data_IF_085460790882
#
_entry.id   IF_085460790882
#
_cell.length_a   1.000
_cell.length_b   1.000
_cell.length_c   1.000
_cell.angle_alpha   90.00
_cell.angle_beta   90.00
_cell.angle_gamma   90.00
#
_symmetry.space_group_name_H-M   'P 1'
#
loop_
_entity.id
_entity.type
_entity.pdbx_description
1 polymer ?
#
# COMPACT_ATOMS: atom_id res chain seq x y z
N UNK A 1 20.51 -9.12 -7.86
CA UNK A 1 19.85 -8.64 -7.01
C UNK A 1 20.68 -7.91 -5.67
N UNK A 2 20.73 -7.24 -5.28
CA UNK A 2 21.49 -6.06 -4.41
C UNK A 2 21.23 -7.08 -3.33
N UNK A 3 22.56 -8.01 -2.77
CA UNK A 3 22.40 -8.74 -2.03
C UNK A 3 21.66 -10.06 -1.26
N UNK A 4 21.50 -10.54 -2.50
CA UNK A 4 21.20 -12.27 -2.71
C UNK A 4 21.75 -12.30 -3.52
N UNK A 5 22.25 -13.97 -3.29
CA UNK A 5 22.78 -14.56 -4.35
C UNK A 5 22.21 -15.20 -5.28
N UNK A 6 21.17 -14.96 -5.88
CA UNK A 6 20.55 -14.90 -7.07
C UNK A 6 20.15 -13.88 -8.00
N UNK A 7 19.75 -14.35 -8.99
CA UNK A 7 19.80 -13.03 -10.41
C UNK A 7 18.03 -13.57 -11.07
N UNK A 8 17.72 -12.89 -12.18
CA UNK A 8 16.70 -12.60 -12.82
C UNK A 8 16.61 -13.95 -13.42
N UNK A 9 17.83 -14.88 -13.41
CA UNK A 9 17.53 -15.84 -14.62
C UNK A 9 16.80 -17.22 -13.44
N UNK A 10 17.28 -16.92 -11.98
CA UNK A 10 16.25 -17.85 -11.08
C UNK A 10 14.95 -18.03 -10.60
N UNK A 11 14.63 -16.40 -10.69
CA UNK A 11 13.17 -16.41 -10.75
C UNK A 11 12.07 -17.15 -11.32
N UNK A 12 11.41 -18.39 -11.35
CA UNK A 12 10.29 -18.77 -11.81
C UNK A 12 9.18 -18.09 -12.37
N UNK A 13 8.82 -17.28 -11.80
CA UNK A 13 7.43 -16.55 -12.21
C UNK A 13 7.46 -15.04 -11.24
N UNK A 14 6.73 -14.23 -11.36
CA UNK A 14 6.32 -12.67 -11.32
C UNK A 14 4.94 -12.47 -10.54
N UNK A 15 4.82 -12.00 -9.55
CA UNK A 15 3.35 -11.18 -9.03
C UNK A 15 3.84 -10.13 -8.83
N UNK A 16 2.97 -9.32 -9.60
CA UNK A 16 3.47 -7.62 -9.87
C UNK A 16 1.99 -7.17 -9.13
N UNK A 17 1.79 -6.31 -7.93
CA UNK A 17 0.77 -5.78 -7.11
C UNK A 17 0.65 -4.44 -7.79
N UNK A 18 -0.03 -3.84 -7.73
CA UNK A 18 -0.61 -2.44 -7.24
C UNK A 18 -1.92 -2.52 -7.30
N UNK A 19 -2.59 -0.95 -7.00
CA UNK A 19 -4.13 -0.65 -7.12
C UNK A 19 -3.83 0.17 -8.92
N UNK A 20 -5.24 -0.35 -9.76
CA UNK A 20 -4.93 0.08 -10.74
C UNK A 20 -5.44 1.53 -10.79
N UNK A 21 -5.25 2.24 -11.73
CA UNK A 21 -5.67 3.57 -12.50
C UNK A 21 -4.80 4.79 -11.87
N UNK A 22 -4.02 4.48 -11.08
CA UNK A 22 -3.04 5.36 -10.27
C UNK A 22 -2.43 5.98 -11.44
N UNK A 23 -1.23 5.26 -12.06
CA UNK A 23 -0.73 5.40 -13.24
C UNK A 23 -1.69 5.44 -14.73
N UNK A 24 -0.75 5.97 -15.88
CA UNK A 24 -1.75 5.76 -16.68
C UNK A 24 -1.51 4.41 -17.83
N UNK A 25 -1.17 3.55 -17.23
CA UNK A 25 -0.96 1.82 -17.47
C UNK A 25 -1.53 1.19 -17.48
N UNK A 26 -2.07 0.78 -18.06
CA UNK A 26 -3.68 -0.56 -18.21
C UNK A 26 -3.12 -1.68 -17.89
N UNK A 27 -1.75 -2.27 -18.02
CA UNK A 27 -1.42 -3.80 -18.05
C UNK A 27 0.40 -3.03 -17.31
N UNK A 28 0.59 -3.22 -16.04
CA UNK A 28 1.83 -2.57 -15.97
C UNK A 28 2.77 -3.98 -16.11
N UNK A 29 1.98 -5.17 -15.61
CA UNK A 29 2.76 -6.17 -15.25
C UNK A 29 3.66 -7.16 -16.64
N UNK A 30 3.00 -6.99 -17.58
CA UNK A 30 4.21 -7.14 -19.06
C UNK A 30 5.22 -6.53 -19.05
N UNK A 31 5.17 -4.98 -18.99
CA UNK A 31 6.17 -3.85 -19.17
C UNK A 31 7.01 -3.86 -18.25
N UNK A 32 6.66 -4.35 -17.00
CA UNK A 32 7.67 -4.05 -15.44
C UNK A 32 8.68 -5.81 -16.18
N UNK A 33 7.93 -6.49 -16.84
CA UNK A 33 8.91 -8.01 -16.72
C UNK A 33 9.30 -7.95 -17.55
N UNK A 34 9.02 -7.24 -18.78
CA UNK A 34 9.82 -7.17 -19.72
C UNK A 34 11.36 -6.04 -19.31
N UNK A 35 11.18 -4.82 -19.22
CA UNK A 35 12.08 -3.64 -17.92
C UNK A 35 13.12 -4.91 -17.33
N UNK A 36 12.54 -5.73 -16.59
CA UNK A 36 13.07 -6.38 -15.26
C UNK A 36 13.70 -8.25 -16.13
N UNK A 37 13.83 -7.78 -17.70
CA UNK A 37 14.19 -9.29 -17.93
C UNK A 37 13.69 -10.49 -17.57
N UNK A 38 12.56 -10.92 -16.60
CA UNK A 38 11.53 -11.65 -16.71
C UNK A 38 11.15 -12.60 -17.61
N UNK A 39 10.89 -11.82 -18.52
CA UNK A 39 10.56 -12.53 -20.01
C UNK A 39 11.14 -13.64 -20.28
N UNK A 40 10.71 -15.09 -20.85
CA UNK A 40 9.25 -15.53 -20.97
C UNK A 40 8.68 -16.04 -19.64
N UNK A 41 9.16 -15.76 -18.76
CA UNK A 41 8.60 -16.76 -17.33
C UNK A 41 7.36 -15.53 -16.96
N UNK A 42 6.93 -16.71 -16.69
CA UNK A 42 5.07 -16.43 -16.38
C UNK A 42 4.58 -14.82 -15.30
N UNK A 43 4.24 -14.11 -15.64
CA UNK A 43 3.88 -13.02 -14.50
C UNK A 43 2.52 -12.42 -14.50
N UNK A 44 1.73 -12.61 -13.49
CA UNK A 44 0.57 -12.24 -12.63
C UNK A 44 0.60 -11.30 -12.22
N UNK A 45 -0.51 -10.15 -12.17
CA UNK A 45 -0.87 -9.00 -11.93
C UNK A 45 -2.36 -9.66 -10.99
N UNK A 46 -2.12 -9.02 -9.58
CA UNK A 46 -2.49 -9.12 -8.48
C UNK A 46 -3.12 -7.86 -7.52
N UNK A 47 -4.59 -7.63 -7.45
CA UNK A 47 -5.34 -6.12 -6.93
C UNK A 47 -6.08 -6.94 -5.97
N UNK A 48 -5.91 -5.76 -4.91
CA UNK A 48 -7.02 -6.01 -3.41
C UNK A 48 -6.52 -4.73 -2.69
N UNK A 49 -6.77 -3.64 -3.30
CA UNK A 49 -6.25 -2.19 -2.96
C UNK A 49 -4.96 -1.87 -2.22
N UNK A 50 -5.40 -1.80 -1.30
CA UNK A 50 -4.21 -1.75 -0.11
C UNK A 50 -3.27 -2.62 0.01
N UNK A 51 -4.23 -3.92 -0.10
CA UNK A 51 -3.72 -5.17 0.18
C UNK A 51 -2.96 -5.84 -0.87
N UNK A 52 -2.68 -5.51 -2.20
CA UNK A 52 -2.39 -6.35 -2.96
C UNK A 52 -1.23 -6.98 -2.65
N UNK A 53 -0.48 -6.45 -2.04
CA UNK A 53 1.60 -6.85 -2.20
C UNK A 53 0.95 -7.73 -0.68
N UNK A 54 0.95 -7.94 0.26
CA UNK A 54 0.37 -9.11 1.11
C UNK A 54 -0.57 -10.31 0.71
N UNK A 55 -1.64 -9.54 -0.44
CA UNK A 55 -2.12 -10.69 -1.00
C UNK A 55 -1.17 -11.16 -2.07
N UNK A 56 -0.39 -10.72 -3.09
CA UNK A 56 0.44 -11.49 -3.55
C UNK A 56 1.45 -12.25 -3.26
N UNK A 57 2.30 -11.69 -2.13
CA UNK A 57 2.81 -12.67 -1.10
C UNK A 57 2.29 -14.29 -0.99
N UNK A 58 1.11 -14.10 -0.40
CA UNK A 58 0.26 -14.98 -0.01
C UNK A 58 0.10 -16.13 -1.45
N UNK A 59 -0.38 -15.31 -2.57
CA UNK A 59 0.00 -16.47 -3.76
C UNK A 59 1.24 -17.08 -4.07
N UNK A 60 2.09 -15.71 -4.56
CA UNK A 60 3.57 -16.53 -3.87
C UNK A 60 4.15 -17.79 -3.30
N UNK A 61 3.98 -17.62 -1.71
CA UNK A 61 3.79 -18.62 -1.11
C UNK A 61 3.45 -19.97 -1.49
N UNK A 62 1.82 -19.56 -2.08
CA UNK A 62 0.81 -20.74 -2.50
C UNK A 62 1.38 -21.62 -3.49
N UNK A 63 2.03 -20.56 -4.42
CA UNK A 63 2.82 -21.42 -5.77
C UNK A 63 3.92 -21.79 -5.21
N UNK A 64 4.48 -21.49 -5.15
CA UNK A 64 6.39 -22.50 -4.08
C UNK A 64 5.49 -23.84 -3.61
N UNK A 65 4.64 -23.45 -2.49
CA UNK A 65 4.07 -24.68 -1.42
C UNK A 65 3.94 -25.53 -2.12
N UNK A 66 2.53 -25.15 -3.60
CA UNK A 66 1.87 -26.28 -4.35
C UNK A 66 3.06 -27.20 -5.28
N UNK A 67 4.81 -26.55 -5.40
CA UNK A 67 5.55 -27.30 -6.17
C UNK A 67 5.29 -26.60 -7.59
N UNK A 68 4.66 -25.45 -7.62
CA UNK A 68 4.89 -24.95 -8.95
C UNK A 68 5.66 -24.05 -9.61
N UNK A 69 6.55 -22.81 -8.61
CA UNK A 69 7.55 -22.73 -8.73
C UNK A 69 8.30 -23.06 -7.92
N UNK A 70 9.90 -22.46 -7.92
CA UNK A 70 10.46 -22.61 -6.55
C UNK A 70 10.67 -21.44 -6.27
N UNK A 71 11.10 -20.31 -7.32
CA UNK A 71 11.59 -19.37 -6.52
C UNK A 71 10.24 -17.87 -7.56
N UNK A 72 9.82 -17.05 -6.39
CA UNK A 72 8.36 -16.06 -6.99
C UNK A 72 8.58 -14.40 -6.50
N UNK A 73 8.71 -13.37 -7.34
CA UNK A 73 9.40 -12.75 -7.68
C UNK A 73 7.83 -11.84 -6.88
N UNK A 74 7.61 -11.01 -5.64
CA UNK A 74 6.40 -10.22 -5.65
C UNK A 74 6.84 -9.02 -5.32
N UNK A 75 6.47 -8.29 -6.25
CA UNK A 75 6.95 -6.75 -6.85
C UNK A 75 5.08 -5.89 -6.51
N UNK A 76 5.31 -5.06 -5.46
CA UNK A 76 4.44 -4.12 -4.85
C UNK A 76 4.70 -2.64 -5.77
N UNK A 77 3.93 -1.85 -6.15
CA UNK A 77 4.55 -0.24 -6.56
C UNK A 77 3.30 0.29 -7.03
N UNK A 78 3.23 1.55 -6.54
CA UNK A 78 2.26 2.54 -6.62
C UNK A 78 2.91 3.39 -7.19
N UNK A 79 2.27 4.46 -8.03
CA UNK A 79 2.51 5.96 -8.57
C UNK A 79 1.29 6.77 -8.82
N UNK A 80 1.31 7.78 -8.05
CA UNK A 80 0.06 8.79 -7.24
C UNK A 80 0.20 10.36 -7.75
N UNK A 81 2.03 10.11 -7.44
CA UNK A 81 2.42 12.05 -7.82
C UNK A 81 2.05 12.92 -8.93
N UNK A 82 1.62 11.73 -9.91
CA UNK A 82 1.29 12.45 -10.90
C UNK A 82 -0.35 13.20 -11.39
N UNK A 83 -0.99 12.72 -10.07
CA UNK A 83 -2.61 13.05 -9.39
C UNK A 83 -2.62 14.26 -8.65
N UNK A 84 -3.28 14.96 -9.21
CA UNK A 84 -4.10 16.01 -8.23
C UNK A 84 -4.65 14.86 -7.03
N UNK A 85 -4.84 15.96 -5.87
CA UNK A 85 -4.96 15.08 -4.81
C UNK A 85 -6.61 15.46 -4.89
N UNK A 86 -7.59 15.93 -5.51
CA UNK A 86 -8.84 15.33 -5.88
C UNK A 86 -8.83 14.41 -6.73
N UNK A 87 -8.20 13.91 -7.69
CA UNK A 87 -8.23 12.92 -9.15
C UNK A 87 -7.69 11.54 -7.57
N UNK A 88 -6.67 11.73 -7.17
CA UNK A 88 -6.14 10.40 -5.85
C UNK A 88 -7.52 10.20 -5.13
N UNK A 89 -8.02 11.08 -4.74
CA UNK A 89 -9.33 11.02 -3.37
C UNK A 89 -10.47 10.52 -4.33
N UNK A 90 -10.83 10.95 -5.66
CA UNK A 90 -11.78 10.28 -6.44
C UNK A 90 -11.63 8.69 -6.56
N UNK A 91 -10.27 8.37 -6.82
CA UNK A 91 -9.95 7.11 -7.50
C UNK A 91 -10.19 6.18 -6.49
N UNK A 92 -9.83 6.63 -5.40
CA UNK A 92 -9.50 5.98 -4.01
C UNK A 92 -11.12 5.55 -3.61
N UNK A 93 -11.70 6.51 -3.39
CA UNK A 93 -13.42 6.38 -3.43
C UNK A 93 -13.99 5.29 -3.99
N UNK A 94 -13.82 4.88 -5.19
CA UNK A 94 -14.28 3.54 -5.70
C UNK A 94 -13.24 2.34 -5.38
N UNK A 95 -12.75 2.24 -4.40
CA UNK A 95 -12.29 0.50 -3.67
C UNK A 95 -13.43 0.72 -2.87
N UNK A 96 -14.12 1.22 -2.76
CA UNK A 96 -15.36 0.76 -1.94
C UNK A 96 -16.56 0.66 -3.15
N UNK A 97 -18.13 0.97 -2.42
CA UNK A 97 -18.98 0.45 -3.18
C UNK A 97 -19.39 2.31 -4.44
N UNK A 98 -18.93 2.05 -5.27
CA UNK A 98 -19.41 3.39 -6.44
C UNK A 98 -20.68 3.72 -6.28
N UNK A 99 -22.02 2.48 -6.54
CA UNK A 99 -23.47 2.89 -6.25
C UNK A 99 -23.74 3.31 -5.22
N UNK A 100 -23.28 3.07 -4.02
CA UNK A 100 -23.74 2.90 -2.93
C UNK A 100 -22.91 4.01 -1.58
N UNK A 101 -21.87 4.22 -2.40
CA UNK A 101 -20.84 4.84 -1.23
C UNK A 101 -20.69 6.41 -1.79
N UNK A 102 -20.16 6.16 -3.40
CA UNK A 102 -19.57 7.14 -4.01
C UNK A 102 -20.43 8.61 -4.33
N UNK A 103 -21.85 7.98 -4.53
CA UNK A 103 -22.53 9.21 -5.00
C UNK A 103 -23.24 9.90 -3.72
N UNK A 104 -22.94 9.32 -2.25
CA UNK A 104 -23.35 9.93 -0.97
C UNK A 104 -21.49 10.94 -1.03
N UNK A 105 -20.68 10.87 -1.37
CA UNK A 105 -19.72 11.81 -1.30
C UNK A 105 -18.80 10.95 -0.17
N UNK A 106 -19.11 9.85 0.13
CA UNK A 106 -17.92 9.10 0.45
C UNK A 106 -16.84 8.55 0.38
N UNK A 107 -15.92 9.41 1.38
CA UNK A 107 -14.57 9.48 0.75
C UNK A 107 -13.35 8.35 1.65
N UNK A 108 -12.70 7.71 1.49
CA UNK A 108 -11.37 6.83 2.00
C UNK A 108 -11.51 7.41 3.49
N UNK A 109 -10.87 8.74 3.83
CA UNK A 109 -11.04 9.48 5.05
C UNK A 109 -12.29 9.66 5.71
N UNK A 110 -13.11 9.67 4.83
CA UNK A 110 -14.93 9.60 5.35
C UNK A 110 -15.24 8.72 5.86
N UNK A 111 -15.18 7.28 5.42
CA UNK A 111 -14.75 5.69 5.72
C UNK A 111 -14.46 5.60 6.80
N UNK A 112 -13.22 5.76 6.75
CA UNK A 112 -12.23 5.87 8.37
C UNK A 112 -13.03 6.52 9.37
N UNK A 113 -13.32 7.42 9.51
CA UNK A 113 -13.96 8.50 10.73
C UNK A 113 -15.58 7.99 10.71
N UNK A 114 -15.93 7.47 10.27
CA UNK A 114 -17.48 6.57 10.11
C UNK A 114 -16.90 5.72 11.45
N UNK A 115 -16.00 4.87 11.23
CA UNK A 115 -15.22 3.76 11.93
C UNK A 115 -14.47 4.32 13.06
N UNK A 116 -13.64 5.16 13.12
CA UNK A 116 -13.48 5.88 14.54
C UNK A 116 -14.93 6.02 15.32
N UNK A 117 -15.75 7.02 15.00
CA UNK A 117 -16.51 7.44 15.65
C UNK A 117 -17.60 6.24 16.50
N UNK A 118 -17.67 4.83 15.54
CA UNK A 118 -18.24 3.83 15.81
C UNK A 118 -17.58 2.96 17.20
N UNK A 119 -16.16 3.30 16.91
CA UNK A 119 -15.05 2.61 17.89
C UNK A 119 -15.21 3.81 19.35
N UNK A 120 -15.28 5.07 19.21
CA UNK A 120 -15.29 5.81 20.37
C UNK A 120 -16.21 5.89 21.11
N UNK A 121 -17.70 5.72 20.26
CA UNK A 121 -18.96 5.51 20.89
C UNK A 121 -19.17 3.72 21.48
N UNK A 122 -18.34 3.43 21.43
CA UNK A 122 -18.57 1.83 22.04
C UNK A 122 -17.36 1.55 22.86
N UNK A 123 -16.05 2.05 22.74
CA UNK A 123 -15.11 1.80 23.29
C UNK A 123 -14.40 2.95 24.63
N UNK A 124 -15.20 4.31 23.88
CA UNK A 124 -14.68 5.19 24.40
C UNK A 124 -13.51 5.62 24.37
N UNK A 125 -12.38 5.42 22.96
CA UNK A 125 -11.69 5.79 22.42
C UNK A 125 -11.10 7.49 22.10
N UNK A 126 -10.34 8.10 22.71
CA UNK A 126 -10.03 9.20 22.49
C UNK A 126 -9.51 9.97 21.26
N UNK A 127 -9.82 11.12 20.87
CA UNK A 127 -8.72 11.69 19.63
C UNK A 127 -7.24 11.59 20.06
N UNK A 128 -7.32 11.81 21.47
CA UNK A 128 -5.46 11.60 21.89
C UNK A 128 -4.84 10.27 21.71
N UNK A 129 -5.96 9.35 22.33
CA UNK A 129 -4.89 8.09 22.00
C UNK A 129 -5.32 7.89 20.59
N UNK A 130 -6.14 7.97 19.74
CA UNK A 130 -5.46 8.45 18.03
C UNK A 130 -4.59 8.87 17.45
N UNK A 131 -4.50 10.16 18.03
CA UNK A 131 -3.19 11.02 17.58
C UNK A 131 -1.67 10.85 18.69
N UNK A 132 -1.66 9.45 19.35
CA UNK A 132 -0.32 8.76 20.15
C UNK A 132 0.01 7.87 19.10
N UNK A 133 -1.36 7.38 18.00
CA UNK A 133 -0.29 6.23 17.02
C UNK A 133 0.65 7.17 15.91
N UNK A 134 0.17 8.36 15.64
CA UNK A 134 0.78 9.43 15.04
C UNK A 134 1.97 9.82 15.74
N UNK A 135 2.22 10.17 16.41
CA UNK A 135 3.38 10.35 17.23
C UNK A 135 4.33 9.50 17.51
N UNK A 136 3.95 7.95 17.74
CA UNK A 136 4.95 7.22 17.22
C UNK A 136 5.25 6.78 16.16
N UNK A 137 4.17 6.89 14.69
CA UNK A 137 4.75 6.91 13.38
C UNK A 137 5.39 7.87 13.20
N UNK A 138 5.22 9.17 13.42
CA UNK A 138 6.14 10.17 13.29
C UNK A 138 7.88 10.04 13.82
N UNK A 139 8.09 9.32 15.08
CA UNK A 139 9.64 9.27 15.84
C UNK A 139 10.09 7.88 15.09
N UNK A 140 9.24 6.87 14.54
CA UNK A 140 10.05 5.93 13.81
C UNK A 140 10.66 6.48 12.38
N UNK A 141 9.14 7.04 11.71
CA UNK A 141 9.35 7.87 9.82
C UNK A 141 10.48 8.65 10.35
N UNK A 142 11.33 9.81 11.68
CA UNK A 142 12.23 10.41 11.51
C UNK A 142 13.65 10.07 10.87
N UNK A 143 13.60 8.67 11.75
CA UNK A 143 14.53 7.94 11.82
C UNK A 143 15.04 7.04 10.74
N UNK A 144 13.93 6.55 9.86
CA UNK A 144 14.38 5.63 8.73
C UNK A 144 14.66 7.15 7.21
N UNK A 145 15.78 6.19 6.69
CA UNK A 145 16.09 7.08 5.93
C UNK A 145 15.59 6.85 4.47
N UNK A 146 14.37 5.70 4.57
CA UNK A 146 13.39 5.37 3.22
C UNK A 146 11.57 6.01 3.37
N UNK A 147 11.85 6.95 4.80
CA UNK A 147 10.36 7.46 4.85
C UNK A 147 10.21 8.27 4.32
N UNK A 148 9.06 8.80 3.63
CA UNK A 148 8.38 9.98 3.05
C UNK A 148 8.63 11.42 3.49
N UNK A 149 7.77 11.40 4.81
CA UNK A 149 8.21 12.15 5.44
C UNK A 149 9.40 12.08 6.92
N UNK A 150 10.51 12.49 7.23
CA UNK A 150 11.65 12.22 8.11
C UNK A 150 11.67 13.48 9.23
N UNK A 151 10.27 13.42 9.74
CA UNK A 151 10.18 14.43 10.80
C UNK A 151 9.27 13.96 11.69
N UNK A 152 9.28 14.07 12.98
CA UNK A 152 8.98 13.97 14.30
C UNK A 152 7.96 14.98 14.45
N UNK A 153 6.69 14.53 14.73
CA UNK A 153 5.53 15.35 15.02
C UNK A 153 5.10 15.14 16.47
N UNK A 154 4.66 16.78 17.28
CA UNK A 154 4.68 16.47 19.22
C UNK A 154 2.68 15.92 19.05
N UNK A 155 2.88 15.81 19.65
CA UNK A 155 0.94 15.34 19.92
C UNK A 155 0.27 16.26 19.99
N UNK A 156 0.83 17.98 20.28
CA UNK A 156 -0.07 19.21 20.60
C UNK A 156 0.17 19.66 18.97
N UNK A 157 0.88 18.61 18.08
CA UNK A 157 1.03 19.06 16.60
C UNK A 157 -0.12 18.02 15.57
N UNK A 158 -0.67 17.13 16.17
CA UNK A 158 -1.46 16.27 15.40
C UNK A 158 -2.85 16.41 16.14
N UNK A 159 -2.90 17.04 17.27
CA UNK A 159 -4.33 17.64 17.60
C UNK A 159 -4.84 19.12 17.22
N UNK A 160 -3.68 19.85 17.07
CA UNK A 160 -3.96 21.19 16.05
C UNK A 160 -4.35 21.10 15.29
N UNK A 161 -4.01 20.11 14.43
CA UNK A 161 -3.69 20.04 12.68
C UNK A 161 -5.15 20.21 12.18
N UNK A 162 -5.72 20.45 10.74
CA UNK A 162 -6.69 20.42 10.22
C UNK A 162 -7.69 20.01 10.53
N UNK A 163 -8.97 19.78 10.82
CA UNK A 163 -9.93 18.65 10.54
C UNK A 163 -9.78 18.61 8.89
N UNK A 164 -10.00 17.03 8.78
CA UNK A 164 -9.95 16.63 7.31
C UNK A 164 -11.41 16.06 7.43
N UNK A 165 -12.28 15.20 8.22
CA UNK A 165 -13.18 14.56 8.34
C UNK A 165 -13.58 14.19 9.73
N UNK A 166 -14.12 14.76 10.61
CA UNK A 166 -14.13 15.14 12.06
C UNK A 166 -14.45 12.70 12.57
N UNK A 167 -13.34 12.34 13.09
CA UNK A 167 -12.94 12.97 14.33
C UNK A 167 -11.40 13.12 13.37
N UNK A 168 -10.88 13.02 12.91
CA UNK A 168 -9.89 12.61 12.09
C UNK A 168 -9.53 13.76 11.21
N UNK A 169 -8.15 14.40 11.65
CA UNK A 169 -6.98 15.21 11.24
C UNK A 169 -6.47 15.28 10.06
N UNK A 170 -5.69 16.22 9.72
CA UNK A 170 -4.55 16.04 8.52
C UNK A 170 -3.45 14.84 8.53
N UNK A 171 -3.00 14.80 10.08
CA UNK A 171 -2.23 13.70 10.44
C UNK A 171 -2.12 12.38 10.72
N UNK A 172 -3.67 12.62 10.91
CA UNK A 172 -4.20 11.02 11.47
C UNK A 172 -4.41 10.16 9.96
N UNK A 173 -3.99 10.85 8.50
CA UNK A 173 -4.32 10.30 7.29
C UNK A 173 -2.60 10.38 6.78
N UNK A 174 -2.94 9.22 6.23
CA UNK A 174 -1.38 8.71 5.15
C UNK A 174 -1.33 9.44 4.28
N UNK A 175 -0.29 9.90 3.88
CA UNK A 175 0.01 10.84 2.42
C UNK A 175 0.14 9.75 1.37
N UNK A 176 -0.46 10.77 -0.17
CA UNK A 176 -0.08 10.20 -0.88
C UNK A 176 1.47 9.61 -1.01
N UNK A 177 1.89 8.52 -1.53
CA UNK A 177 3.44 8.24 -1.87
C UNK A 177 3.45 7.20 -3.05
N UNK A 178 4.83 7.83 -3.51
CA UNK A 178 5.14 6.97 -4.56
C UNK A 178 6.11 5.90 -4.23
N UNK A 179 6.47 5.02 -4.50
CA UNK A 179 6.90 4.10 -4.19
C UNK A 179 7.12 2.79 -5.11
N UNK A 180 8.34 1.71 -4.42
CA UNK A 180 7.91 -0.07 -4.64
C UNK A 180 8.98 -0.62 -3.84
N UNK A 181 8.60 -1.91 -3.70
CA UNK A 181 8.84 -2.66 -2.69
C UNK A 181 8.80 -4.35 -3.73
N UNK A 182 10.06 -4.68 -3.63
CA UNK A 182 9.89 -6.46 -3.94
C UNK A 182 10.30 -7.28 -2.78
N UNK A 183 9.36 -8.59 -2.84
CA UNK A 183 10.27 -9.74 -1.64
C UNK A 183 10.03 -10.68 -2.41
N UNK A 184 11.11 -11.63 -2.38
CA UNK A 184 11.24 -12.78 -2.97
C UNK A 184 11.12 -14.10 -2.45
N UNK A 185 10.02 -14.66 -2.91
CA UNK A 185 9.88 -16.05 -1.91
C UNK A 185 9.85 -17.25 -3.02
N UNK A 186 10.93 -17.58 -1.99
CA UNK A 186 11.47 -18.97 -2.49
C UNK A 186 11.30 -20.64 -1.49
N UNK A 187 11.30 -21.56 -2.34
CA UNK A 187 11.68 -22.61 -1.49
C UNK A 187 12.68 -23.00 -1.01
N UNK A 188 12.68 -23.82 0.33
CA UNK A 188 13.64 -23.60 1.53
C UNK A 188 14.66 -24.38 1.48
N UNK A 189 15.23 -24.97 -0.32
CA UNK A 189 16.16 -25.57 -0.26
C UNK A 189 16.98 -25.02 -1.56
N UNK A 190 16.20 -23.81 -1.76
CA UNK A 190 17.05 -22.77 -2.59
C UNK A 190 17.31 -21.61 -1.84
N UNK A 191 17.05 -21.39 -1.06
CA UNK A 191 17.23 -19.82 -0.01
C UNK A 191 17.61 -20.58 1.47
#
# INVERSE_FOLDING_TARGET
MEGLDITSNDIDASIICSAPEYDKQRSPAGLISEYLELTPKPSFYVETVCSSSSTGLRVAWSLVKAGLHRVVAVIGFQKMSELSSREAAERMGRGGDIIWESPFGLTMPAGYAMYARAHMAEYGTTEEQLAKVRVKNSHYGATNPKATYRKELSLEDILSSEVITSPLKKFDCCANADGSSCVIVARGDVA
#
